data_IF_314124203879
#
_entry.id   IF_314124203879
#
_cell.length_a   1.000
_cell.length_b   1.000
_cell.length_c   1.000
_cell.angle_alpha   90.00
_cell.angle_beta   90.00
_cell.angle_gamma   90.00
#
_symmetry.space_group_name_H-M   'P 1'
#
loop_
_entity.id
_entity.type
_entity.pdbx_description
1 polymer ?
#
# COMPACT_ATOMS: atom_id res chain seq x y z
N UNK A 1 16.54 -9.14 -11.74
CA UNK A 1 17.21 -7.90 -11.15
C UNK A 1 16.03 -6.80 -10.82
N UNK A 2 14.84 -6.68 -11.70
CA UNK A 2 13.94 -5.34 -11.79
C UNK A 2 12.95 -6.53 -10.54
N UNK A 3 13.02 -7.49 -10.38
CA UNK A 3 12.08 -8.02 -9.20
C UNK A 3 12.43 -8.29 -7.83
N UNK A 4 14.02 -8.26 -7.94
CA UNK A 4 15.10 -8.32 -6.94
C UNK A 4 14.55 -6.85 -5.94
N UNK A 5 15.03 -5.64 -6.81
CA UNK A 5 14.83 -4.58 -6.46
C UNK A 5 13.27 -3.87 -6.00
N UNK A 6 12.24 -4.74 -7.03
CA UNK A 6 11.45 -4.44 -6.27
C UNK A 6 10.67 -4.92 -4.94
N UNK A 7 11.02 -6.18 -4.36
CA UNK A 7 11.23 -6.65 -3.02
C UNK A 7 11.75 -5.88 -2.29
N UNK A 8 12.96 -5.43 -2.79
CA UNK A 8 13.42 -4.58 -1.87
C UNK A 8 12.57 -3.15 -1.27
N UNK A 9 11.84 -3.13 -2.72
CA UNK A 9 11.27 -1.42 -1.74
C UNK A 9 9.73 -1.75 -1.49
N UNK A 10 9.15 -2.75 -1.82
CA UNK A 10 8.01 -3.40 -0.83
C UNK A 10 8.35 -3.41 1.01
N UNK A 11 9.52 -4.31 1.18
CA UNK A 11 10.24 -4.73 2.28
C UNK A 11 10.46 -2.72 2.83
N UNK A 12 11.23 -2.31 2.37
CA UNK A 12 11.14 -0.75 2.67
C UNK A 12 9.96 -0.31 2.74
N UNK A 13 9.23 0.16 2.19
CA UNK A 13 7.55 0.68 2.68
C UNK A 13 7.08 0.04 3.65
N UNK A 14 6.96 -1.53 3.83
CA UNK A 14 6.57 -2.08 4.99
C UNK A 14 7.13 -1.58 6.24
N UNK A 15 8.40 -1.52 6.14
CA UNK A 15 9.43 -1.63 7.34
C UNK A 15 8.62 0.42 8.10
N UNK A 16 8.87 0.82 6.63
CA UNK A 16 8.46 2.44 6.90
C UNK A 16 7.02 2.82 8.07
N UNK A 17 6.10 2.15 6.95
CA UNK A 17 4.56 1.93 7.60
C UNK A 17 4.88 0.82 9.40
N UNK A 18 5.27 0.45 9.82
CA UNK A 18 5.34 -0.69 10.73
C UNK A 18 5.74 0.52 11.18
N UNK A 19 7.15 1.64 11.37
CA UNK A 19 7.76 2.26 12.04
C UNK A 19 6.87 3.45 12.80
N UNK A 20 5.88 4.05 11.36
CA UNK A 20 4.81 5.06 11.33
C UNK A 20 3.82 4.79 12.61
N UNK A 21 3.74 3.09 12.71
CA UNK A 21 2.82 3.12 13.46
C UNK A 21 3.11 2.84 14.97
N UNK A 22 4.60 1.98 15.24
CA UNK A 22 5.15 2.41 16.30
C UNK A 22 5.61 3.61 16.54
N UNK A 23 5.86 4.70 16.32
CA UNK A 23 6.01 5.97 16.57
C UNK A 23 4.34 6.59 16.99
N UNK A 24 3.46 6.25 16.01
CA UNK A 24 2.01 6.78 16.98
C UNK A 24 2.02 6.22 18.56
N UNK A 25 2.32 5.12 18.54
CA UNK A 25 2.20 4.21 20.00
C UNK A 25 3.15 4.88 20.74
N UNK A 26 3.85 5.29 20.67
CA UNK A 26 4.79 6.27 21.37
C UNK A 26 4.85 7.43 21.31
N UNK A 27 3.51 8.35 20.81
CA UNK A 27 3.73 9.59 20.82
C UNK A 27 4.90 10.01 20.43
N UNK A 28 5.51 9.75 19.19
CA UNK A 28 6.71 10.54 19.00
C UNK A 28 6.12 10.81 17.36
N UNK A 29 5.53 11.95 17.05
CA UNK A 29 4.86 12.89 16.01
C UNK A 29 5.67 13.21 15.29
N UNK A 30 7.06 13.41 14.84
CA UNK A 30 8.30 13.40 14.26
C UNK A 30 8.54 12.21 13.64
N UNK A 31 8.91 11.34 14.17
CA UNK A 31 9.08 10.27 13.67
C UNK A 31 7.82 9.70 13.36
N UNK A 32 6.63 9.59 13.40
CA UNK A 32 5.54 9.20 12.52
C UNK A 32 5.54 10.13 11.50
N UNK A 33 5.79 11.13 11.51
CA UNK A 33 5.83 12.32 10.14
C UNK A 33 7.04 11.59 9.02
N UNK A 34 8.18 11.16 9.69
CA UNK A 34 9.17 11.20 8.80
C UNK A 34 9.21 9.57 8.36
N UNK A 35 8.96 9.11 8.60
CA UNK A 35 8.33 7.26 8.55
C UNK A 35 7.34 7.34 7.79
N UNK A 36 5.87 8.00 7.86
CA UNK A 36 5.41 8.48 6.56
C UNK A 36 5.63 8.70 5.36
N UNK A 37 7.07 9.89 5.68
CA UNK A 37 7.66 10.66 4.55
C UNK A 37 8.42 9.32 3.67
N UNK A 38 9.13 8.44 4.40
CA UNK A 38 9.48 7.28 3.68
C UNK A 38 8.74 6.74 2.77
N UNK A 39 7.43 6.51 3.54
CA UNK A 39 6.74 5.46 2.85
C UNK A 39 6.56 5.93 1.42
N UNK A 40 6.28 7.50 1.86
CA UNK A 40 5.37 7.50 0.34
C UNK A 40 6.59 7.92 -0.83
N UNK A 41 7.54 8.29 -0.64
CA UNK A 41 8.88 8.19 -1.20
C UNK A 41 8.94 6.65 -2.00
N UNK A 42 8.67 5.90 -1.32
CA UNK A 42 9.25 4.47 -2.15
C UNK A 42 8.17 4.21 -2.82
N UNK A 43 6.91 4.50 -2.42
CA UNK A 43 5.61 4.07 -3.58
C UNK A 43 5.06 4.80 -4.65
N UNK A 44 6.02 6.35 -4.51
CA UNK A 44 6.68 7.03 -5.41
C UNK A 44 7.54 6.64 -6.58
N UNK A 45 8.58 5.68 -5.79
CA UNK A 45 9.24 5.24 -6.41
C UNK A 45 8.77 3.77 -7.43
N UNK A 46 8.19 2.87 -6.77
CA UNK A 46 7.33 1.83 -7.16
C UNK A 46 6.01 2.40 -8.43
N UNK A 47 5.78 3.59 -8.24
CA UNK A 47 4.71 4.03 -9.64
C UNK A 47 6.08 4.53 -10.66
N UNK A 48 6.86 5.08 -10.48
CA UNK A 48 7.56 5.57 -11.41
C UNK A 48 8.26 4.74 -12.22
N UNK A 49 8.37 3.56 -11.54
CA UNK A 49 8.79 2.11 -12.42
C UNK A 49 8.12 1.41 -13.42
N UNK A 50 7.21 2.01 -13.27
CA UNK A 50 5.64 1.17 -14.37
C UNK A 50 6.01 1.10 -15.55
N UNK A 51 6.22 0.43 -16.62
CA UNK A 51 5.64 0.58 -17.60
C UNK A 51 4.64 0.01 -18.38
N UNK A 52 4.22 1.47 -18.43
CA UNK A 52 2.70 1.40 -19.11
C UNK A 52 1.43 0.90 -20.29
N UNK A 53 3.28 0.37 -20.82
CA UNK A 53 2.54 -0.76 -21.80
C UNK A 53 2.05 -1.62 -21.72
N UNK A 54 2.09 -2.00 -20.53
CA UNK A 54 1.60 -3.07 -20.10
C UNK A 54 0.38 -3.26 -19.22
N UNK A 55 -0.74 -3.93 -19.33
CA UNK A 55 -2.14 -3.92 -18.27
C UNK A 55 -1.62 -3.45 -16.78
N UNK A 56 -0.93 -4.67 -16.57
CA UNK A 56 -1.06 -5.14 -15.52
C UNK A 56 -0.33 -3.73 -14.40
N UNK A 57 0.63 -2.83 -15.34
CA UNK A 57 1.11 -1.61 -14.39
C UNK A 57 -0.20 -0.60 -14.73
N UNK A 58 -1.09 -0.83 -15.41
CA UNK A 58 -2.10 0.36 -15.44
C UNK A 58 -3.19 0.07 -13.95
N UNK A 59 -3.31 -1.39 -13.56
CA UNK A 59 -3.63 -1.77 -12.32
C UNK A 59 -3.11 -1.95 -11.11
N UNK A 60 -1.78 -1.85 -11.53
CA UNK A 60 -0.82 -1.49 -10.61
C UNK A 60 -0.72 -0.26 -10.19
N UNK A 61 -0.60 0.86 -10.84
CA UNK A 61 -0.78 2.53 -10.91
C UNK A 61 -1.77 3.05 -9.82
N UNK A 62 -3.41 2.14 -10.53
CA UNK A 62 -4.41 2.60 -9.65
C UNK A 62 -3.98 2.11 -8.13
N UNK A 63 -3.91 1.12 -7.88
CA UNK A 63 -2.94 0.29 -6.27
C UNK A 63 -2.20 1.74 -5.70
N UNK A 64 -0.89 1.95 -6.06
CA UNK A 64 0.04 3.07 -5.87
C UNK A 64 -0.60 4.40 -5.33
N UNK A 65 -1.59 4.69 -6.32
CA UNK A 65 -2.51 6.13 -6.47
C UNK A 65 -3.77 5.62 -5.06
N UNK A 66 -3.88 4.72 -4.82
CA UNK A 66 -4.55 4.15 -3.40
C UNK A 66 -4.08 4.79 -2.19
N UNK A 67 -3.08 3.88 -2.57
CA UNK A 67 -1.66 3.91 -1.38
C UNK A 67 -1.71 4.92 -0.76
N UNK A 68 -0.96 5.72 -2.09
CA UNK A 68 -0.45 7.33 -1.36
C UNK A 68 -1.76 8.06 -0.77
N UNK A 69 -2.46 8.03 -1.33
CA UNK A 69 -4.03 8.27 -0.96
C UNK A 69 -3.94 8.56 0.91
N UNK A 70 -3.71 7.12 0.83
CA UNK A 70 -3.81 6.66 2.18
C UNK A 70 -2.90 6.92 3.18
N UNK A 71 -1.39 7.05 2.40
CA UNK A 71 -0.66 7.18 3.17
C UNK A 71 -0.72 8.92 3.97
N UNK A 72 -0.65 9.96 2.98
CA UNK A 72 -1.29 11.29 2.74
C UNK A 72 -2.71 11.02 4.08
N UNK A 73 -3.49 10.48 4.21
CA UNK A 73 -4.42 10.45 4.89
C UNK A 73 -3.65 10.61 6.55
N UNK A 74 -3.18 9.58 6.41
CA UNK A 74 -2.41 8.88 7.62
C UNK A 74 -1.65 9.95 8.39
N UNK A 75 -0.89 10.83 7.35
CA UNK A 75 0.03 11.91 7.64
C UNK A 75 -0.73 12.88 7.94
N UNK A 76 -1.71 13.47 7.22
CA UNK A 76 -1.90 15.25 7.29
C UNK A 76 -3.19 14.61 8.06
N UNK A 77 -4.04 13.91 8.06
CA UNK A 77 -5.05 13.76 8.91
C UNK A 77 -4.96 12.73 10.29
N UNK A 78 -3.81 12.64 10.60
CA UNK A 78 -3.63 11.62 11.83
C UNK A 78 -4.20 10.83 11.76
N UNK A 79 -4.71 9.85 10.78
CA UNK A 79 -5.34 8.77 10.68
C UNK A 79 -4.68 7.52 10.75
N UNK A 80 -3.94 6.92 12.09
CA UNK A 80 -3.25 5.65 11.95
C UNK A 80 -3.97 4.57 11.07
N UNK A 81 -5.22 4.54 11.17
CA UNK A 81 -5.95 3.11 11.18
C UNK A 81 -5.96 2.70 10.06
N UNK A 82 -5.88 3.58 8.78
CA UNK A 82 -5.92 3.21 7.39
C UNK A 82 -4.44 2.89 6.93
N UNK A 83 -3.54 2.59 8.05
CA UNK A 83 -1.50 2.15 7.60
C UNK A 83 -1.95 0.60 8.01
N UNK A 84 -3.16 -0.03 8.74
CA UNK A 84 -3.13 -1.59 8.01
C UNK A 84 -3.70 -1.75 6.80
N UNK A 85 -4.48 -1.29 6.13
CA UNK A 85 -4.84 -1.66 4.92
C UNK A 85 -3.21 -1.37 4.02
N UNK A 86 -2.68 -0.46 4.15
CA UNK A 86 -1.46 -0.17 3.55
C UNK A 86 -0.40 -1.47 3.36
N UNK A 87 -0.20 -1.83 4.66
CA UNK A 87 0.16 -3.00 4.93
C UNK A 87 -0.26 -4.08 4.26
N UNK A 88 -1.45 -4.53 4.44
CA UNK A 88 -1.90 -5.58 3.71
C UNK A 88 -2.12 -5.54 1.99
N UNK A 89 -2.05 -4.51 1.60
CA UNK A 89 -1.91 -3.94 0.29
C UNK A 89 -0.29 -4.84 -0.26
N UNK A 90 0.93 -3.82 0.36
CA UNK A 90 1.94 -4.13 0.26
C UNK A 90 2.78 -5.79 -0.07
N UNK A 91 1.88 -6.11 1.77
CA UNK A 91 2.30 -7.38 1.97
C UNK A 91 1.78 -8.79 1.04
N UNK A 92 0.80 -8.30 -0.32
CA UNK A 92 -0.13 -9.03 -0.73
C UNK A 92 0.71 -8.70 -2.20
N UNK A 93 1.48 -7.74 -2.86
CA UNK A 93 1.83 -7.21 -3.50
C UNK A 93 3.20 -7.90 -3.78
N UNK A 94 4.09 -7.37 -2.75
CA UNK A 94 5.31 -8.07 -2.54
C UNK A 94 5.19 -9.93 -2.44
N UNK A 95 3.96 -10.52 -2.35
CA UNK A 95 3.80 -12.05 -2.51
C UNK A 95 3.84 -12.52 -3.88
N UNK A 96 3.18 -11.67 -4.41
CA UNK A 96 2.94 -11.86 -6.09
C UNK A 96 4.21 -11.60 -7.02
N UNK A 97 4.66 -10.87 -6.39
CA UNK A 97 6.28 -10.85 -6.95
C UNK A 97 6.85 -11.57 -7.16
N UNK A 98 7.26 -11.61 -5.84
CA UNK A 98 7.90 -13.18 -5.37
C UNK A 98 8.09 -14.69 -6.00
N UNK A 99 6.37 -14.75 -6.05
CA UNK A 99 5.76 -15.94 -6.89
C UNK A 99 6.52 -15.69 -8.30
N UNK A 100 6.04 -14.57 -8.58
CA UNK A 100 6.26 -14.50 -9.99
C UNK A 100 7.82 -14.89 -10.52
N UNK A 101 8.59 -14.39 -10.31
CA UNK A 101 10.14 -14.42 -9.81
C UNK A 101 10.73 -15.93 -10.04
N UNK A 102 9.87 -16.63 -9.23
CA UNK A 102 10.17 -17.82 -9.14
C UNK A 102 9.40 -19.01 -9.92
N UNK A 103 8.33 -18.71 -10.73
CA UNK A 103 7.58 -18.88 -11.52
C UNK A 103 7.50 -19.03 -13.07
N UNK A 104 7.72 -17.41 -13.15
CA UNK A 104 8.21 -16.94 -14.28
C UNK A 104 6.73 -16.71 -15.17
N UNK A 105 6.17 -16.31 -14.66
CA UNK A 105 4.77 -16.04 -14.73
C UNK A 105 3.82 -14.44 -14.38
N UNK A 106 3.37 -14.28 -14.91
CA UNK A 106 2.80 -12.55 -14.55
C UNK A 106 1.11 -13.08 -14.37
N UNK A 107 0.77 -14.33 -14.60
CA UNK A 107 -1.00 -14.20 -14.49
C UNK A 107 -1.07 -14.24 -12.91
N UNK A 108 0.03 -15.07 -11.93
CA UNK A 108 -0.09 -14.33 -10.61
C UNK A 108 -0.75 -13.17 -10.16
N UNK A 109 0.73 -12.58 -10.56
CA UNK A 109 0.40 -11.04 -10.05
C UNK A 109 -0.69 -10.23 -10.66
N UNK A 110 -1.20 -10.62 -12.07
CA UNK A 110 -2.48 -10.14 -12.51
C UNK A 110 -3.79 -10.26 -11.57
N UNK A 111 -3.93 -11.52 -11.32
CA UNK A 111 -4.99 -11.82 -10.56
C UNK A 111 -4.61 -11.09 -9.02
N UNK A 112 -3.90 -10.80 -8.45
CA UNK A 112 -3.62 -10.32 -7.41
C UNK A 112 -3.61 -9.35 -7.03
N UNK A 113 -3.35 -8.64 -7.99
CA UNK A 113 -3.96 -6.74 -8.71
C UNK A 113 -4.93 -6.85 -8.73
N UNK A 114 -5.87 -7.42 -9.36
CA UNK A 114 -7.05 -7.33 -8.99
C UNK A 114 -8.08 -7.23 -8.24
N UNK A 115 -7.91 -8.55 -7.53
CA UNK A 115 -8.11 -8.62 -5.84
C UNK A 115 -7.94 -7.67 -4.92
N UNK A 116 -6.52 -6.65 -5.01
CA UNK A 116 -6.30 -5.83 -4.16
C UNK A 116 -7.05 -4.93 -4.67
N UNK A 117 -7.00 -4.11 -6.17
CA UNK A 117 -7.57 -3.27 -6.43
C UNK A 117 -9.55 -3.40 -5.68
N UNK A 118 -10.29 -4.29 -6.98
CA UNK A 118 -11.81 -4.79 -6.08
C UNK A 118 -11.64 -4.27 -4.53
N UNK A 119 -10.91 -4.83 -3.68
CA UNK A 119 -11.15 -4.90 -2.01
C UNK A 119 -11.37 -3.61 -1.62
N UNK A 120 -9.79 -3.04 -2.01
CA UNK A 120 -9.66 -1.43 -1.95
C UNK A 120 -11.80 -0.68 -2.45
N UNK A 121 -11.59 -0.54 -3.68
CA UNK A 121 -12.83 0.05 -4.15
C UNK A 121 -14.36 -0.67 -3.05
N UNK A 122 -14.35 -1.64 -2.74
CA UNK A 122 -15.08 -2.49 -1.94
C UNK A 122 -15.15 -1.20 -0.52
N UNK A 123 -13.93 -1.38 0.05
CA UNK A 123 -13.84 -1.31 1.51
C UNK A 123 -14.21 0.38 1.26
N UNK A 124 -13.68 1.19 0.43
CA UNK A 124 -14.15 2.73 -0.23
C UNK A 124 -15.57 2.79 0.11
N UNK A 125 -16.46 1.85 -0.74
CA UNK A 125 -17.64 2.22 -1.16
C UNK A 125 -18.36 1.60 0.75
N UNK A 126 -17.77 0.94 1.22
CA UNK A 126 -18.39 0.33 2.62
C UNK A 126 -18.36 1.68 3.47
N UNK A 127 -17.19 2.93 3.33
CA UNK A 127 -16.53 3.31 4.40
C UNK A 127 -16.92 5.06 3.58
N UNK A 128 -17.89 5.13 2.83
CA UNK A 128 -17.98 6.32 2.33
C UNK A 128 -18.14 7.48 2.83
N UNK A 129 -18.79 7.19 4.25
CA UNK A 129 -18.93 8.38 5.54
C UNK A 129 -18.12 8.04 6.58
N UNK A 130 -17.86 6.89 6.48
CA UNK A 130 -16.52 6.49 7.32
C UNK A 130 -15.31 6.06 6.88
N UNK A 131 -15.02 5.91 5.58
CA UNK A 131 -13.96 6.11 5.48
C UNK A 131 -13.26 7.05 5.86
N UNK A 132 -14.13 6.98 5.61
CA UNK A 132 -13.23 6.64 6.47
C UNK A 132 -13.42 6.53 7.63
N UNK A 133 -14.13 6.16 7.72
CA UNK A 133 -14.41 4.99 8.76
C UNK A 133 -13.94 4.06 8.54
N UNK A 134 -13.88 3.61 8.91
CA UNK A 134 -12.80 2.55 8.65
C UNK A 134 -12.65 2.58 8.47
N UNK A 135 -13.00 3.29 8.36
CA UNK A 135 -12.03 3.02 8.27
C UNK A 135 -12.02 3.11 9.01
N UNK A 136 -12.95 3.20 9.09
CA UNK A 136 -13.13 3.37 9.72
C UNK A 136 -12.70 2.68 10.30
N UNK A 137 -13.46 2.45 10.37
CA UNK A 137 -13.28 1.86 10.80
C UNK A 137 -13.65 0.57 11.07
N UNK A 138 -13.91 0.75 11.16
CA UNK A 138 -13.28 -0.40 10.34
C UNK A 138 -13.54 -0.52 10.96
N UNK A 139 -13.16 -0.40 10.57
CA UNK A 139 -13.10 -1.21 9.85
C UNK A 139 -13.14 -0.98 9.55
N UNK A 140 -12.87 -0.72 9.24
CA UNK A 140 -11.83 -0.90 8.84
C UNK A 140 -12.17 -0.62 8.41
N UNK A 141 -12.72 -1.17 7.98
CA UNK A 141 -11.94 -0.88 7.61
C UNK A 141 -11.45 -2.17 7.17
N UNK A 142 -12.10 -2.17 7.83
CA UNK A 142 -11.23 -2.87 7.29
C UNK A 142 -10.93 -3.56 7.12
N UNK A 143 -11.21 -3.64 6.80
CA UNK A 143 -10.96 -3.93 6.46
C UNK A 143 -11.19 -4.63 6.37
#
# INVERSE_FOLDING_TARGET
>A
LGDVYKRQLYDIAMESVQDAQAAYREKNDDEYHASLKRAKRVVDELESSLDMQYDISKELFKIYVSMMRFLVKADAGHDVTVLDTVLSMLSKLRKSFYEVSRQDTTGPVMRNAEQVYAGLTYSNMGTSTEIAENASGNRGYTV
#
